data_IF_680474118383
#
_entry.id   IF_680474118383
#
_cell.length_a   1.000
_cell.length_b   1.000
_cell.length_c   1.000
_cell.angle_alpha   90.00
_cell.angle_beta   90.00
_cell.angle_gamma   90.00
#
_symmetry.space_group_name_H-M   'P 1'
#
loop_
_entity.id
_entity.type
_entity.pdbx_description
1 polymer ?
#
# COMPACT_ATOMS: atom_id res chain seq x y z
N UNK A 1 -11.54 6.33 10.82
CA UNK A 1 -11.18 7.69 10.53
C UNK A 1 -10.44 7.87 9.32
N UNK A 2 -9.48 7.67 8.21
CA UNK A 2 -9.55 7.79 7.02
C UNK A 2 -11.13 8.33 6.03
N UNK A 3 -12.08 7.16 6.53
CA UNK A 3 -13.42 7.56 5.45
C UNK A 3 -13.68 8.72 5.93
N UNK A 4 -13.68 8.95 7.54
CA UNK A 4 -14.40 10.11 8.11
C UNK A 4 -13.87 11.10 7.89
N UNK A 5 -12.68 11.72 7.17
CA UNK A 5 -11.82 12.52 7.07
C UNK A 5 -12.27 12.72 5.68
N UNK A 6 -12.35 12.09 4.57
CA UNK A 6 -12.81 11.90 3.28
C UNK A 6 -14.12 12.67 3.17
N UNK A 7 -14.92 11.75 4.16
CA UNK A 7 -16.59 12.03 4.30
C UNK A 7 -16.87 13.81 4.30
N UNK A 8 -15.81 14.06 5.79
CA UNK A 8 -15.94 15.82 6.31
C UNK A 8 -15.34 16.20 4.94
N UNK A 9 -14.33 16.26 4.66
CA UNK A 9 -14.30 16.89 3.10
C UNK A 9 -14.83 17.20 1.99
N UNK A 10 -15.66 16.14 1.67
CA UNK A 10 -16.18 16.22 0.63
C UNK A 10 -17.66 16.86 1.34
N UNK A 11 -18.23 16.69 2.34
CA UNK A 11 -19.30 17.83 3.03
C UNK A 11 -18.69 19.65 3.05
N UNK A 12 -17.13 20.13 3.36
CA UNK A 12 -17.00 21.15 3.33
C UNK A 12 -16.71 21.36 1.60
N UNK A 13 -16.30 20.70 0.35
CA UNK A 13 -15.73 21.05 -0.65
C UNK A 13 -17.37 21.36 -0.86
N UNK A 14 -18.86 20.80 -1.08
CA UNK A 14 -19.91 21.08 -1.01
C UNK A 14 -20.58 21.93 -0.50
N UNK A 15 -20.20 22.32 0.93
CA UNK A 15 -21.19 23.30 1.64
C UNK A 15 -20.46 24.78 2.35
N UNK A 16 -19.23 24.53 1.99
CA UNK A 16 -18.18 25.40 2.63
C UNK A 16 -18.65 26.66 2.28
N UNK A 17 -18.78 27.36 3.41
CA UNK A 17 -18.85 28.83 3.40
C UNK A 17 -18.54 30.18 2.80
N UNK A 18 -17.21 29.80 1.97
CA UNK A 18 -16.72 30.52 0.81
C UNK A 18 -16.04 29.45 -0.16
N UNK A 19 -15.60 30.50 -0.89
CA UNK A 19 -15.09 29.87 -2.21
C UNK A 19 -13.47 29.12 -2.14
N UNK A 20 -12.83 29.60 -0.81
CA UNK A 20 -11.67 29.14 -0.68
C UNK A 20 -11.58 28.13 0.22
N UNK A 21 -12.48 27.77 0.79
CA UNK A 21 -12.50 26.44 2.10
C UNK A 21 -12.89 25.26 1.08
N UNK A 22 -13.90 25.52 -0.06
CA UNK A 22 -14.13 24.66 -1.03
C UNK A 22 -13.17 24.10 -1.95
N UNK A 23 -12.14 25.08 -2.47
CA UNK A 23 -11.02 24.92 -2.86
C UNK A 23 -9.77 24.24 -2.06
N UNK A 24 -9.80 24.29 -1.44
CA UNK A 24 -8.40 23.62 0.05
C UNK A 24 -9.46 22.38 0.09
N UNK A 25 -10.74 22.16 0.47
CA UNK A 25 -11.12 20.51 1.02
C UNK A 25 -10.82 19.86 -0.62
N UNK A 26 -10.79 20.21 -1.50
CA UNK A 26 -11.02 19.54 -3.05
C UNK A 26 -9.58 19.51 -3.32
N UNK A 27 -8.76 20.67 -2.90
CA UNK A 27 -7.28 19.74 -3.28
C UNK A 27 -6.76 19.15 -2.10
N UNK A 28 -7.16 19.17 -1.07
CA UNK A 28 -6.77 17.95 0.26
C UNK A 28 -7.53 16.31 -0.16
N UNK A 29 -8.62 16.34 -0.74
CA UNK A 29 -9.38 15.02 -1.11
C UNK A 29 -8.19 14.60 -2.37
N UNK A 30 -7.78 15.21 -3.66
CA UNK A 30 -6.78 15.40 -4.24
C UNK A 30 -5.76 14.75 -3.77
N UNK A 31 -5.23 15.60 -2.95
CA UNK A 31 -4.19 14.94 -2.44
C UNK A 31 -3.53 13.80 -1.65
N UNK A 32 -4.94 13.36 -0.75
CA UNK A 32 -5.10 12.32 -0.38
C UNK A 32 -4.95 10.81 -1.04
N UNK A 33 -6.04 11.36 -2.68
CA UNK A 33 -6.06 10.51 -3.57
C UNK A 33 -4.78 10.09 -4.46
N UNK A 34 -3.83 10.89 -4.22
CA UNK A 34 -2.59 10.96 -4.99
C UNK A 34 -1.63 10.10 -3.81
N UNK A 35 -1.68 10.17 -2.42
CA UNK A 35 -1.15 9.71 -1.98
C UNK A 35 -1.40 8.42 -2.02
N UNK A 36 -2.58 7.73 -1.88
CA UNK A 36 -3.34 6.42 -1.12
C UNK A 36 -2.80 5.52 -2.86
N UNK A 37 -2.54 6.48 -4.34
CA UNK A 37 -1.87 6.08 -5.07
C UNK A 37 -0.56 5.53 -5.01
N UNK A 38 -0.01 6.84 -4.45
CA UNK A 38 2.22 6.54 -4.42
C UNK A 38 1.98 5.38 -3.61
N UNK A 39 1.34 5.40 -2.09
CA UNK A 39 1.29 4.48 -0.83
C UNK A 39 0.94 3.27 -1.54
N UNK A 40 0.34 2.66 -1.99
CA UNK A 40 -0.02 1.42 -2.71
C UNK A 40 0.54 1.12 -3.58
N UNK A 41 1.11 2.29 -4.70
CA UNK A 41 2.46 1.59 -5.54
C UNK A 41 3.58 1.19 -5.10
N UNK A 42 4.01 1.65 -3.69
CA UNK A 42 5.52 2.08 -3.55
C UNK A 42 4.83 0.35 -3.11
N UNK A 43 3.91 -0.35 -1.64
CA UNK A 43 3.82 -0.85 -0.76
C UNK A 43 3.61 -2.08 -2.05
N UNK A 44 3.07 -2.09 -3.51
CA UNK A 44 3.21 -3.41 -4.53
C UNK A 44 4.06 -3.45 -4.92
N UNK A 45 5.70 -2.34 -5.25
CA UNK A 45 6.96 -2.72 -5.57
C UNK A 45 7.50 -3.47 -4.31
N UNK A 46 7.16 -3.58 -2.94
CA UNK A 46 8.01 -4.15 -1.90
C UNK A 46 7.46 -5.67 -1.74
N UNK A 47 6.35 -5.63 -1.98
CA UNK A 47 5.47 -7.19 -1.96
C UNK A 47 5.99 -8.22 -3.59
N UNK A 48 5.84 -7.33 -3.94
CA UNK A 48 6.58 -7.71 -5.48
C UNK A 48 7.67 -8.33 -5.90
N UNK A 49 8.49 -7.25 -4.90
CA UNK A 49 9.92 -7.84 -5.36
C UNK A 49 10.37 -8.96 -4.03
N UNK A 50 9.87 -9.10 -3.02
CA UNK A 50 9.62 -9.67 -2.53
C UNK A 50 9.38 -11.62 -2.78
N UNK A 51 8.12 -11.38 -3.10
CA UNK A 51 7.40 -12.68 -3.97
C UNK A 51 8.99 -13.15 -5.51
N UNK A 52 9.19 -11.87 -5.96
CA UNK A 52 9.69 -12.26 -7.60
C UNK A 52 11.26 -13.03 -6.89
N UNK A 53 11.82 -13.09 -5.76
CA UNK A 53 12.85 -12.87 -4.79
C UNK A 53 12.30 -15.17 -4.45
N UNK A 54 11.22 -15.21 -4.23
CA UNK A 54 10.86 -16.46 -3.99
C UNK A 54 10.36 -16.73 -4.85
N UNK A 55 9.66 -16.53 -6.27
CA UNK A 55 9.52 -17.02 -7.38
C UNK A 55 10.98 -17.50 -8.22
N UNK A 56 11.84 -16.74 -8.57
CA UNK A 56 13.36 -16.79 -8.91
C UNK A 56 13.60 -18.31 -8.23
N UNK A 57 13.36 -18.44 -6.74
CA UNK A 57 14.23 -19.49 -5.80
C UNK A 57 13.55 -20.70 -6.25
N UNK A 58 12.38 -20.67 -6.24
CA UNK A 58 11.54 -22.09 -6.85
C UNK A 58 11.41 -22.17 -8.06
N UNK A 59 11.51 -21.73 -8.80
CA UNK A 59 11.80 -22.15 -9.91
C UNK A 59 13.12 -22.89 -10.58
N UNK A 60 14.30 -23.00 -9.56
CA UNK A 60 15.44 -23.53 -10.03
C UNK A 60 14.73 -25.00 -10.35
N UNK A 61 15.69 -25.42 -10.97
CA UNK A 61 15.58 -27.31 -11.46
C UNK A 61 15.63 -27.73 -10.26
N UNK A 62 17.02 -27.48 -9.54
CA UNK A 62 17.37 -28.38 -8.31
C UNK A 62 16.89 -28.06 -7.13
N UNK A 63 16.03 -27.63 -7.14
CA UNK A 63 14.81 -26.53 -5.50
C UNK A 63 14.03 -28.07 -5.17
N UNK A 64 14.99 -28.41 -4.25
CA UNK A 64 14.54 -29.56 -3.66
C UNK A 64 12.88 -29.17 -2.59
N UNK A 65 12.29 -30.29 -1.92
CA UNK A 65 11.36 -29.38 -1.03
C UNK A 65 11.43 -28.96 0.12
N UNK A 66 12.64 -29.24 0.71
CA UNK A 66 12.88 -28.92 2.40
C UNK A 66 13.94 -27.77 2.29
N UNK A 67 13.95 -27.01 1.45
CA UNK A 67 14.79 -25.97 0.97
C UNK A 67 13.55 -24.68 0.57
N UNK A 68 12.58 -25.00 -0.59
CA UNK A 68 11.35 -24.74 -0.63
C UNK A 68 10.62 -23.87 0.20
N UNK A 69 10.31 -25.41 1.49
CA UNK A 69 9.38 -25.01 2.06
C UNK A 69 10.26 -23.55 3.73
N UNK A 70 11.58 -24.01 3.36
CA UNK A 70 12.43 -22.91 4.41
C UNK A 70 12.22 -21.53 3.66
N UNK A 71 11.93 -21.21 2.17
CA UNK A 71 11.83 -19.81 1.12
C UNK A 71 10.60 -19.01 1.69
N UNK A 72 9.96 -20.28 1.21
CA UNK A 72 8.12 -19.91 1.89
C UNK A 72 8.00 -19.22 3.17
N UNK A 73 8.46 -19.81 4.19
CA UNK A 73 8.58 -19.30 5.40
C UNK A 73 9.50 -18.02 6.15
N UNK A 74 10.89 -17.94 5.21
CA UNK A 74 11.60 -16.78 5.17
C UNK A 74 10.63 -15.62 4.42
N UNK A 75 10.08 -16.03 3.50
CA UNK A 75 8.82 -15.09 2.72
C UNK A 75 7.76 -14.36 3.38
N UNK A 76 6.98 -15.01 3.94
CA UNK A 76 6.06 -14.99 4.85
C UNK A 76 6.61 -13.91 6.12
N UNK A 77 7.68 -14.47 7.08
CA UNK A 77 8.40 -13.65 7.68
C UNK A 77 8.61 -12.39 7.10
N UNK A 78 9.51 -11.84 6.21
CA UNK A 78 9.91 -10.74 5.29
C UNK A 78 8.04 -9.93 4.97
N UNK A 79 6.94 -10.75 4.65
CA UNK A 79 5.77 -9.90 4.71
C UNK A 79 5.00 -9.27 5.78
N UNK A 80 5.50 -10.29 6.59
CA UNK A 80 4.97 -9.90 8.27
C UNK A 80 5.61 -8.82 8.75
N UNK A 81 6.75 -8.90 9.06
CA UNK A 81 7.74 -7.52 9.19
C UNK A 81 7.32 -6.54 8.62
N UNK A 82 7.18 -6.77 7.23
CA UNK A 82 7.07 -5.94 6.39
C UNK A 82 5.10 -4.57 7.14
N UNK A 83 4.29 -5.53 7.23
CA UNK A 83 3.29 -5.67 7.96
C UNK A 83 3.08 -4.94 9.20
N UNK A 84 4.14 -5.27 10.29
CA UNK A 84 4.57 -4.81 11.62
C UNK A 84 4.73 -3.55 11.71
N UNK A 85 5.80 -2.66 10.50
CA UNK A 85 6.80 -2.07 10.70
C UNK A 85 6.09 -0.94 10.15
N UNK A 86 4.98 -1.16 8.96
CA UNK A 86 4.54 -0.34 8.06
C UNK A 86 2.97 -0.05 8.59
#
# INVERSE_FOLDING_TARGET
MYSSIIDVLEIIKENGSNADQRAEANGILHLLEDFDFAFTLHLMKNVLGILNELSQALQRKDQDIINAMNLVNITKLRLQTMRDNG
#
